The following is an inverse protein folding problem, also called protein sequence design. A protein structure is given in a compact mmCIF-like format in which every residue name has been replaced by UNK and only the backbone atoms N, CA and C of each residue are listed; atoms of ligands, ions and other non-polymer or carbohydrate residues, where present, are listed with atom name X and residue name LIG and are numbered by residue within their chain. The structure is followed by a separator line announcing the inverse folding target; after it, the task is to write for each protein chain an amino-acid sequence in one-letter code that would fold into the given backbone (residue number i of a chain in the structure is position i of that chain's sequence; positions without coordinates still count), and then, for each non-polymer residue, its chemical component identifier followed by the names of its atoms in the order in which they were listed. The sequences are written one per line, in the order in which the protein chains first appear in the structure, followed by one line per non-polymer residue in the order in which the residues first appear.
data_IF_325928022659
#
_entry.id   IF_325928022659
#
_cell.length_a   1.000
_cell.length_b   1.000
_cell.length_c   1.000
_cell.angle_alpha   90.00
_cell.angle_beta   90.00
_cell.angle_gamma   90.00
#
_symmetry.space_group_name_H-M   'P 1'
#
loop_
_entity.id
_entity.type
_entity.pdbx_description
1 polymer ?
#
# COMPACT_ATOMS: atom_id res chain seq x y z
N UNK A 1 23.30 -8.18 -3.58
CA UNK A 1 23.91 -7.96 -4.97
C UNK A 1 22.77 -9.08 -5.73
N UNK A 2 23.06 -9.93 -5.67
CA UNK A 2 22.76 -11.17 -6.41
C UNK A 2 20.80 -11.00 -6.48
N UNK A 3 20.54 -10.63 -5.26
CA UNK A 3 18.87 -10.70 -5.35
C UNK A 3 18.40 -9.15 -6.58
N UNK A 4 19.32 -8.39 -6.76
CA UNK A 4 19.02 -7.11 -7.77
C UNK A 4 19.34 -8.07 -9.19
N UNK A 5 20.16 -8.55 -9.28
CA UNK A 5 20.74 -9.60 -10.78
C UNK A 5 19.63 -10.10 -10.92
N UNK A 6 19.01 -11.19 -10.24
CA UNK A 6 18.04 -12.41 -10.78
C UNK A 6 16.79 -10.68 -11.16
N UNK A 7 16.14 -10.01 -10.31
CA UNK A 7 15.16 -9.00 -10.32
C UNK A 7 15.39 -8.67 -12.00
N UNK A 8 16.19 -8.22 -12.69
CA UNK A 8 16.57 -7.48 -13.63
C UNK A 8 16.79 -8.66 -14.95
N UNK A 9 17.11 -10.26 -14.41
CA UNK A 9 17.04 -11.77 -15.01
C UNK A 9 15.51 -11.18 -15.59
N UNK A 10 14.80 -11.69 -14.27
CA UNK A 10 13.30 -11.79 -14.28
C UNK A 10 12.87 -10.52 -15.38
N UNK A 11 13.00 -9.82 -15.08
CA UNK A 11 12.32 -8.48 -16.02
C UNK A 11 13.03 -8.85 -17.45
N UNK A 12 14.18 -8.89 -18.02
CA UNK A 12 14.76 -9.17 -19.24
C UNK A 12 13.32 -10.19 -20.15
N UNK A 13 13.66 -11.53 -19.09
CA UNK A 13 12.74 -12.63 -19.36
C UNK A 13 11.44 -12.30 -19.84
N UNK A 14 10.96 -11.71 -18.85
CA UNK A 14 9.27 -11.15 -18.83
C UNK A 14 9.11 -10.19 -20.06
N UNK A 15 9.99 -9.44 -20.63
CA UNK A 15 10.05 -8.53 -21.68
C UNK A 15 10.51 -9.68 -23.11
N UNK A 16 10.70 -10.65 -22.91
CA UNK A 16 11.56 -11.14 -23.72
C UNK A 16 10.01 -12.36 -24.44
N UNK A 17 9.18 -12.55 -23.00
CA UNK A 17 8.05 -13.70 -23.38
C UNK A 17 7.25 -12.98 -23.91
N UNK A 18 7.09 -11.14 -23.75
CA UNK A 18 5.73 -10.30 -24.02
C UNK A 18 6.28 -9.89 -25.58
N UNK A 19 6.96 -9.90 -26.19
CA UNK A 19 7.71 -9.95 -27.39
C UNK A 19 7.48 -11.03 -28.08
N UNK A 20 7.75 -12.17 -27.70
CA UNK A 20 7.35 -13.60 -28.39
C UNK A 20 5.49 -13.76 -28.49
N UNK A 21 4.73 -13.33 -27.57
CA UNK A 21 3.63 -13.48 -28.00
C UNK A 21 2.69 -12.47 -28.37
N UNK A 22 3.24 -11.50 -29.00
CA UNK A 22 2.78 -10.19 -29.45
C UNK A 22 3.58 -9.90 -31.28
N UNK A 23 3.88 -11.11 -31.76
CA UNK A 23 4.28 -10.89 -32.99
C UNK A 23 4.45 -9.25 -33.85
N UNK A 24 5.45 -8.56 -34.12
CA UNK A 24 4.82 -7.57 -34.59
C UNK A 24 5.10 -6.07 -33.63
N UNK A 25 5.21 -5.99 -32.00
CA UNK A 25 5.08 -5.55 -31.28
C UNK A 25 6.74 -5.36 -31.02
N UNK A 26 7.03 -3.96 -31.24
CA UNK A 26 8.96 -3.54 -30.38
C UNK A 26 8.59 -3.80 -29.28
N UNK A 27 10.19 -4.10 -28.94
CA UNK A 27 10.40 -3.64 -27.39
C UNK A 27 10.08 -2.15 -26.69
N UNK A 28 10.40 -1.15 -27.77
CA UNK A 28 10.19 0.20 -27.64
C UNK A 28 8.76 0.46 -27.21
N UNK A 29 7.84 -0.26 -28.11
CA UNK A 29 6.22 -0.22 -27.83
C UNK A 29 5.71 -0.42 -26.89
N UNK A 30 6.42 -1.53 -25.84
CA UNK A 30 6.21 -2.01 -24.75
C UNK A 30 6.64 -1.33 -23.87
N UNK A 31 8.10 -1.26 -24.01
CA UNK A 31 8.60 -0.41 -22.85
C UNK A 31 7.48 0.85 -22.79
N UNK A 32 6.99 1.96 -24.29
CA UNK A 32 6.42 3.02 -23.96
C UNK A 32 4.56 2.90 -23.50
N UNK A 33 4.68 1.75 -23.49
CA UNK A 33 2.83 1.35 -22.90
C UNK A 33 3.42 1.28 -21.37
N UNK A 34 4.19 0.68 -21.24
CA UNK A 34 4.50 0.54 -19.62
C UNK A 34 4.61 1.99 -19.26
N UNK A 35 5.92 2.73 -19.30
CA UNK A 35 6.19 4.05 -19.26
C UNK A 35 4.50 4.83 -19.33
N UNK A 36 3.60 5.02 -20.17
CA UNK A 36 2.63 5.48 -19.79
C UNK A 36 1.49 4.80 -19.24
N UNK A 37 1.35 3.47 -18.41
CA UNK A 37 0.90 2.98 -17.05
C UNK A 37 1.53 3.52 -16.22
N UNK A 38 2.37 3.70 -15.55
CA UNK A 38 3.73 3.98 -14.63
C UNK A 38 3.17 5.48 -14.32
N UNK A 39 2.77 6.49 -15.50
CA UNK A 39 2.61 7.87 -15.81
C UNK A 39 1.31 7.95 -15.24
N UNK A 40 0.38 7.42 -15.63
CA UNK A 40 -0.76 7.43 -15.29
C UNK A 40 -1.01 6.84 -13.68
N UNK A 41 -0.55 5.84 -13.22
CA UNK A 41 -0.21 5.12 -11.96
C UNK A 41 0.00 6.35 -10.68
N UNK A 42 1.13 7.35 -11.20
CA UNK A 42 2.00 8.31 -10.50
C UNK A 42 1.33 9.92 -10.66
N UNK A 43 0.04 9.81 -11.92
CA UNK A 43 -0.74 10.92 -11.52
C UNK A 43 -1.82 10.46 -10.73
N UNK A 44 -2.50 9.27 -10.46
CA UNK A 44 -3.53 8.72 -9.77
C UNK A 44 -3.13 8.92 -8.24
N UNK A 45 -1.76 8.20 -7.95
CA UNK A 45 -1.32 8.33 -6.47
C UNK A 45 -0.74 9.86 -5.99
N UNK A 46 -1.10 10.99 -6.85
CA UNK A 46 -0.69 12.41 -7.02
C UNK A 46 -2.51 13.37 -6.17
N UNK A 47 -3.23 12.54 -7.22
CA UNK A 47 -4.36 12.73 -6.79
C UNK A 47 -5.21 12.52 -5.67
N UNK A 48 -4.76 11.10 -5.25
CA UNK A 48 -5.07 10.80 -3.81
C UNK A 48 -4.18 11.11 -2.62
N UNK A 49 -3.15 11.76 -3.16
CA UNK A 49 -2.43 12.48 -1.77
C UNK A 49 -2.56 14.16 -1.98
N UNK A 50 -2.87 14.72 -2.61
CA UNK A 50 -3.50 15.95 -2.77
C UNK A 50 -4.83 16.31 -2.09
N UNK A 51 -5.65 15.25 -2.37
CA UNK A 51 -7.33 14.77 -1.54
C UNK A 51 -6.96 14.59 -0.16
N UNK A 52 -6.00 14.10 0.31
CA UNK A 52 -5.44 13.68 1.92
C UNK A 52 -4.69 15.07 2.76
N UNK A 53 -5.49 16.19 1.79
CA UNK A 53 -5.08 17.50 2.77
C UNK A 53 -5.62 17.70 4.23
N UNK A 54 -5.26 18.01 5.34
CA UNK A 54 -5.55 18.18 6.29
C UNK A 54 -6.22 19.71 6.63
N UNK A 55 -7.61 19.17 7.35
CA UNK A 55 -8.59 20.49 7.41
C UNK A 55 -9.15 20.59 8.90
N UNK A 56 -9.05 20.00 9.98
CA UNK A 56 -9.03 20.37 10.99
C UNK A 56 -8.25 19.10 12.01
N UNK A 57 -7.47 20.03 12.96
CA UNK A 57 -7.07 19.05 13.98
C UNK A 57 -7.41 18.67 15.49
N UNK A 58 -7.72 17.81 16.22
CA UNK A 58 -8.09 17.79 16.93
C UNK A 58 -7.07 16.94 18.10
N UNK A 59 -6.74 17.90 19.52
CA UNK A 59 -5.68 17.28 20.16
C UNK A 59 -6.46 16.46 21.53
N UNK A 60 -6.68 15.25 21.65
CA UNK A 60 -6.83 14.90 23.32
C UNK A 60 -5.81 14.81 24.02
N UNK A 61 -6.13 13.92 25.00
CA UNK A 61 -4.64 13.69 26.21
C UNK A 61 -3.65 12.21 25.67
N UNK A 62 -4.98 11.71 25.21
CA UNK A 62 -3.89 10.45 24.53
C UNK A 62 -3.03 10.81 23.31
N UNK A 63 -3.85 10.96 22.49
CA UNK A 63 -3.75 11.35 20.59
C UNK A 63 -4.22 12.31 20.19
N UNK A 64 -3.47 12.56 19.11
CA UNK A 64 -4.14 13.99 17.94
C UNK A 64 -4.51 13.01 16.79
N UNK A 65 -5.88 13.84 16.09
CA UNK A 65 -6.15 13.63 15.19
C UNK A 65 -6.49 14.20 14.08
N UNK A 66 -6.41 13.83 13.13
CA UNK A 66 -6.16 14.52 11.93
C UNK A 66 -7.58 14.29 10.97
N UNK A 67 -8.31 15.17 10.53
CA UNK A 67 -9.13 14.83 9.83
C UNK A 67 -8.59 15.89 8.23
N UNK A 68 -9.15 15.00 7.48
CA UNK A 68 -8.62 15.05 5.81
C UNK A 68 -9.92 15.57 5.27
N UNK A 69 -9.56 16.31 4.02
CA UNK A 69 -10.61 17.14 3.02
C UNK A 69 -11.15 15.99 2.60
N UNK A 70 -10.47 14.49 2.31
CA UNK A 70 -11.79 13.42 1.78
C UNK A 70 -12.46 12.32 2.55
N UNK A 71 -12.46 13.56 3.79
CA UNK A 71 -13.11 12.79 5.09
C UNK A 71 -12.56 11.91 5.88
N UNK A 72 -11.68 10.95 5.44
CA UNK A 72 -10.74 10.25 5.99
C UNK A 72 -10.33 10.91 7.23
N UNK A 73 -9.74 10.22 9.05
CA UNK A 73 -9.42 10.89 9.73
C UNK A 73 -8.13 9.63 10.04
N UNK A 74 -6.78 10.68 9.98
CA UNK A 74 -5.68 10.17 10.54
C UNK A 74 -5.19 10.49 12.41
N UNK A 75 -4.81 9.54 13.00
CA UNK A 75 -4.32 9.72 14.42
C UNK A 75 -3.28 9.39 14.45
N UNK A 76 -2.57 9.81 15.45
CA UNK A 76 -1.23 9.63 15.78
C UNK A 76 -1.11 9.39 17.74
N UNK A 77 -1.10 8.45 18.15
CA UNK A 77 -0.74 7.79 19.80
C UNK A 77 0.42 9.10 20.09
N UNK A 78 -0.09 9.70 21.07
CA UNK A 78 0.64 11.05 22.01
C UNK A 78 2.50 10.07 22.40
N UNK A 79 2.25 8.74 22.64
CA UNK A 79 3.78 8.18 22.91
C UNK A 79 4.33 7.32 21.61
N UNK A 80 3.29 7.99 20.41
CA UNK A 80 4.27 7.09 19.44
C UNK A 80 3.72 5.89 19.00
N UNK A 81 2.84 5.16 20.09
CA UNK A 81 2.97 3.75 20.23
C UNK A 81 2.36 3.01 18.80
N UNK A 82 1.49 3.76 18.09
CA UNK A 82 0.91 3.91 16.78
C UNK A 82 0.31 4.99 16.58
N UNK A 83 0.36 4.92 14.93
CA UNK A 83 -0.58 5.80 14.40
C UNK A 83 -1.43 4.56 13.36
N UNK A 84 -2.62 5.49 12.87
CA UNK A 84 -3.90 5.08 12.11
C UNK A 84 -4.65 6.01 11.27
N UNK A 85 -4.69 5.56 9.81
CA UNK A 85 -5.37 5.79 8.72
C UNK A 85 -6.94 5.36 8.78
N UNK A 86 -7.71 5.90 9.42
CA UNK A 86 -9.75 5.75 8.80
C UNK A 86 -9.37 5.83 7.56
N UNK A 87 -9.91 5.35 6.34
CA UNK A 87 -9.92 5.52 5.28
C UNK A 87 -11.44 5.62 4.56
N UNK A 88 -11.71 6.96 4.07
CA UNK A 88 -13.55 7.39 4.14
C UNK A 88 -14.10 6.32 3.04
N UNK A 89 -13.46 6.36 1.51
CA UNK A 89 -13.30 5.50 0.53
C UNK A 89 -13.73 3.90 0.72
N UNK A 90 -13.18 3.37 1.32
CA UNK A 90 -12.34 2.07 1.26
C UNK A 90 -13.22 1.74 2.36
N UNK A 91 -13.03 2.44 3.56
CA UNK A 91 -13.57 2.15 4.75
C UNK A 91 -12.85 0.77 6.09
N UNK A 92 -11.59 0.89 5.27
CA UNK A 92 -10.15 0.64 5.74
C UNK A 92 -9.67 1.36 7.04
N UNK A 93 -9.37 0.48 7.99
CA UNK A 93 -9.03 0.87 9.05
C UNK A 93 -6.67 0.58 9.21
N UNK A 94 -6.04 1.44 8.62
CA UNK A 94 -4.52 0.97 8.52
C UNK A 94 -3.72 1.08 9.72
N UNK A 95 -3.33 0.44 10.71
CA UNK A 95 -2.41 0.80 11.54
C UNK A 95 -0.96 0.85 11.58
N UNK A 96 -0.06 1.61 12.03
CA UNK A 96 1.13 1.71 11.60
C UNK A 96 1.61 1.71 13.01
N UNK A 97 2.75 0.61 13.53
CA UNK A 97 3.36 0.45 14.56
C UNK A 97 5.20 1.23 14.79
N UNK A 98 5.93 1.29 15.65
CA UNK A 98 6.78 1.82 15.76
C UNK A 98 8.21 0.58 15.07
N UNK A 99 7.92 -0.61 15.23
CA UNK A 99 8.59 -1.75 15.03
C UNK A 99 8.74 -2.12 13.28
N UNK A 100 7.79 -1.48 12.87
CA UNK A 100 7.75 -1.82 11.44
C UNK A 100 6.40 -2.58 10.84
N UNK A 101 5.78 -2.95 11.75
CA UNK A 101 4.55 -3.63 11.89
C UNK A 101 2.95 -3.02 11.42
N UNK A 102 2.31 -3.31 10.32
CA UNK A 102 1.31 -2.82 10.10
C UNK A 102 0.33 -3.82 9.45
N UNK A 103 -1.04 -3.13 10.44
CA UNK A 103 -2.51 -3.73 10.33
C UNK A 103 -3.25 -3.51 9.48
N UNK A 104 -4.07 -3.90 8.45
CA UNK A 104 -5.58 -3.51 8.15
C UNK A 104 -6.44 -3.84 8.40
N UNK A 105 -7.39 -3.48 8.75
CA UNK A 105 -8.73 -3.87 8.79
C UNK A 105 -9.55 -3.35 8.16
N UNK A 106 -10.24 -5.17 7.73
CA UNK A 106 -11.21 -4.63 6.39
C UNK A 106 -12.76 -4.50 7.15
N UNK A 107 -13.54 -3.51 5.94
CA UNK A 107 -14.56 -3.85 6.74
C UNK A 107 -16.27 -5.06 6.78
N UNK A 108 -15.35 -6.22 6.01
CA UNK A 108 -15.61 -7.58 6.24
C UNK A 108 -15.51 -8.31 7.15
N UNK A 109 -14.43 -7.82 8.66
CA UNK A 109 -13.98 -8.55 9.58
C UNK A 109 -12.97 -8.96 9.14
N UNK A 110 -12.11 -8.57 8.33
CA UNK A 110 -10.86 -9.28 7.98
C UNK A 110 -9.67 -8.48 8.44
N UNK A 111 -8.70 -9.19 9.25
CA UNK A 111 -7.42 -8.16 9.17
C UNK A 111 -6.33 -9.08 8.29
N UNK A 112 -5.32 -8.20 7.89
CA UNK A 112 -3.77 -8.43 7.35
C UNK A 112 -2.90 -8.18 8.19
N UNK A 113 -1.93 -8.49 8.80
CA UNK A 113 -0.58 -7.96 9.58
C UNK A 113 -0.05 -8.45 8.39
N UNK A 114 0.67 -7.15 8.90
CA UNK A 114 2.19 -7.38 7.94
C UNK A 114 3.72 -6.84 8.72
N UNK A 115 4.11 -7.97 8.75
CA UNK A 115 5.49 -8.10 9.69
C UNK A 115 6.46 -7.22 9.19
N UNK A 116 7.57 -6.68 10.16
CA UNK A 116 8.75 -6.43 9.59
C UNK A 116 9.81 -6.59 8.57
N UNK A 117 9.89 -7.99 8.81
CA UNK A 117 10.26 -9.61 7.89
C UNK A 117 9.62 -9.52 6.84
N UNK A 118 8.35 -8.87 6.54
CA UNK A 118 7.58 -9.09 5.27
C UNK A 118 6.27 -10.56 5.27
N UNK A 119 6.69 -11.33 6.52
CA UNK A 119 5.45 -11.92 6.81
C UNK A 119 4.04 -11.53 6.78
N UNK A 120 2.86 -12.44 6.38
CA UNK A 120 1.74 -11.71 6.14
C UNK A 120 0.73 -12.80 7.00
N UNK A 121 0.38 -12.26 8.10
CA UNK A 121 -0.84 -13.20 8.95
C UNK A 121 -2.31 -12.42 8.00
N UNK A 122 -3.22 -13.27 8.09
CA UNK A 122 -4.56 -12.97 7.33
C UNK A 122 -5.00 -13.73 8.76
N UNK A 123 -6.09 -13.05 9.39
CA UNK A 123 -7.41 -13.40 10.09
C UNK A 123 -8.52 -12.94 9.72
N UNK A 124 -9.04 -14.00 9.21
CA UNK A 124 -10.95 -14.87 9.16
C UNK A 124 -11.87 -15.02 10.30
N UNK A 125 -12.00 -14.39 11.15
CA UNK A 125 -12.44 -14.43 12.57
C UNK A 125 -11.91 -14.16 13.76
N UNK A 126 -12.45 -15.46 14.69
CA UNK A 126 -12.26 -15.27 15.72
C UNK A 126 -10.48 -15.73 16.57
N UNK A 127 -10.18 -16.61 16.07
CA UNK A 127 -9.06 -16.75 16.75
C UNK A 127 -7.87 -17.54 15.49
N UNK A 128 -7.99 -17.84 14.35
CA UNK A 128 -7.09 -18.44 13.18
C UNK A 128 -6.41 -17.50 12.55
N UNK A 129 -4.89 -17.21 12.57
CA UNK A 129 -4.15 -16.71 11.62
C UNK A 129 -4.04 -17.52 10.51
N UNK A 130 -3.57 -17.07 9.15
CA UNK A 130 -3.67 -17.86 8.45
C UNK A 130 -2.13 -17.26 8.16
N UNK A 131 -0.96 -17.83 8.07
CA UNK A 131 0.48 -17.18 7.35
C UNK A 131 0.70 -17.34 6.24
N UNK A 132 1.23 -16.69 5.26
CA UNK A 132 1.83 -16.52 3.88
C UNK A 132 2.95 -15.98 4.02
N UNK A 133 4.12 -16.76 3.66
CA UNK A 133 5.46 -16.63 3.70
C UNK A 133 6.15 -16.50 1.90
#
# INVERSE_FOLDING_TARGET
MERNINEKIDLINSLFMQMENKPGVSLIDILKEEITKLKKLNKEYKELIDGKSIVHTEKRTSKTRYHLADGSTYVVDRNNKYRYLYDVKTKIITYEFPNGQVEKSYPVGIKEIRYPDGTIGVRTGNKEYEYLK
#
